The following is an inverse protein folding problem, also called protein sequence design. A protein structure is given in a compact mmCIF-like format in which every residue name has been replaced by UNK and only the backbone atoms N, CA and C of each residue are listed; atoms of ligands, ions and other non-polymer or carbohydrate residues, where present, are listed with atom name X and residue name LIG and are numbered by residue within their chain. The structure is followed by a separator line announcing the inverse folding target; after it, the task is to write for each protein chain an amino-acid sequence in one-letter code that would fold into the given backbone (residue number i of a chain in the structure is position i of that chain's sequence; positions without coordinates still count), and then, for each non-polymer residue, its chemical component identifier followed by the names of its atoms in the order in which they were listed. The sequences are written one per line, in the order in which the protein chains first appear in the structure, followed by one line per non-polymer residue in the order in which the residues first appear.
data_IF_215232655799
#
_entry.id   IF_215232655799
#
_cell.length_a   1.000
_cell.length_b   1.000
_cell.length_c   1.000
_cell.angle_alpha   90.00
_cell.angle_beta   90.00
_cell.angle_gamma   90.00
#
_symmetry.space_group_name_H-M   'P 1'
#
loop_
_entity.id
_entity.type
_entity.pdbx_description
1 polymer ?
#
# COMPACT_ATOMS: atom_id res chain seq x y z
N UNK A 1 13.37 9.83 -8.45
CA UNK A 1 11.77 10.18 -9.05
C UNK A 1 11.43 8.78 -10.10
N UNK A 2 10.50 7.82 -9.55
CA UNK A 2 10.05 7.00 -9.90
C UNK A 2 8.50 7.16 -9.49
N UNK A 3 7.75 7.25 -10.24
CA UNK A 3 6.56 7.60 -9.87
C UNK A 3 5.56 6.44 -10.45
N UNK A 4 4.75 5.35 -10.12
CA UNK A 4 4.20 4.21 -9.89
C UNK A 4 2.81 4.76 -10.61
N UNK A 5 2.72 5.70 -11.26
CA UNK A 5 1.26 5.92 -11.73
C UNK A 5 0.33 4.62 -12.36
N UNK A 6 -0.53 3.98 -11.39
CA UNK A 6 -1.39 3.23 -11.66
C UNK A 6 -2.84 3.67 -12.34
N UNK A 7 -3.42 3.72 -13.50
CA UNK A 7 -4.22 4.09 -14.09
C UNK A 7 -5.42 3.25 -14.40
N UNK A 8 -6.26 3.40 -13.58
CA UNK A 8 -7.37 2.31 -13.66
C UNK A 8 -8.77 3.47 -14.30
N UNK A 9 -8.88 3.02 -15.61
CA UNK A 9 -10.15 3.16 -16.35
C UNK A 9 -11.37 2.74 -16.40
N UNK A 10 -12.68 2.91 -16.13
CA UNK A 10 -13.82 2.62 -15.83
C UNK A 10 -14.66 2.67 -17.18
N UNK A 11 -13.93 2.32 -18.40
CA UNK A 11 -14.82 2.50 -19.49
C UNK A 11 -14.98 0.93 -20.83
N UNK A 12 -15.70 -0.28 -20.08
CA UNK A 12 -16.51 -0.78 -20.87
C UNK A 12 -17.77 -1.28 -20.04
N UNK A 13 -18.77 -1.59 -21.14
CA UNK A 13 -19.56 -2.02 -20.55
C UNK A 13 -20.01 -3.00 -19.55
N UNK A 14 -18.89 -3.78 -19.20
CA UNK A 14 -19.05 -5.04 -18.40
C UNK A 14 -17.98 -4.82 -17.47
N UNK A 15 -17.85 -3.38 -16.63
CA UNK A 15 -17.51 -2.97 -15.66
C UNK A 15 -15.93 -3.43 -15.16
N UNK A 16 -15.24 -3.79 -16.23
CA UNK A 16 -13.75 -4.79 -16.30
C UNK A 16 -12.82 -3.54 -15.92
N UNK A 17 -12.04 -3.74 -14.66
CA UNK A 17 -10.61 -3.22 -14.58
C UNK A 17 -9.91 -2.99 -15.46
N UNK A 18 -9.36 -2.07 -16.26
CA UNK A 18 -7.96 -2.07 -17.20
C UNK A 18 -6.66 -1.68 -16.44
N UNK A 19 -5.72 -2.10 -16.89
CA UNK A 19 -4.43 -2.00 -15.24
C UNK A 19 -3.08 -1.83 -16.44
N UNK A 20 -2.33 -1.18 -16.40
CA UNK A 20 -1.70 -0.74 -17.25
C UNK A 20 -0.21 -0.09 -16.55
N UNK A 21 0.76 -0.85 -16.72
CA UNK A 21 2.04 -1.13 -15.55
C UNK A 21 2.66 0.52 -16.81
N UNK A 22 2.91 1.59 -16.27
CA UNK A 22 3.60 2.58 -16.81
C UNK A 22 5.31 2.50 -16.24
N UNK A 23 5.60 1.87 -14.91
CA UNK A 23 6.52 2.23 -14.66
C UNK A 23 6.94 0.92 -13.63
N UNK A 24 8.06 0.01 -14.07
CA UNK A 24 8.71 -0.78 -13.29
C UNK A 24 9.78 -0.49 -12.74
N UNK A 25 10.38 -0.57 -11.24
CA UNK A 25 11.87 -0.76 -11.24
C UNK A 25 12.52 -2.44 -11.49
N UNK A 26 13.67 -1.97 -11.63
CA UNK A 26 14.28 -3.36 -12.47
C UNK A 26 14.31 -4.61 -11.22
N UNK A 27 14.73 -3.96 -10.46
CA UNK A 27 14.70 -4.85 -8.67
C UNK A 27 13.32 -5.38 -8.37
N UNK A 28 12.70 -5.81 -8.77
CA UNK A 28 11.06 -6.52 -8.40
C UNK A 28 11.34 -7.81 -8.33
N UNK A 29 12.50 -8.39 -7.18
CA UNK A 29 12.09 -9.82 -6.76
C UNK A 29 11.38 -10.63 -6.43
N UNK A 30 10.08 -9.80 -5.36
CA UNK A 30 8.48 -9.97 -5.34
C UNK A 30 7.31 -9.17 -5.62
N UNK A 31 6.50 -10.19 -6.00
CA UNK A 31 5.69 -9.23 -6.25
C UNK A 31 4.21 -8.86 -5.45
N UNK A 32 3.28 -7.97 -5.13
CA UNK A 32 2.40 -8.01 -4.48
C UNK A 32 1.39 -8.86 -4.70
N UNK A 33 0.93 -9.59 -4.08
CA UNK A 33 -0.15 -10.45 -3.36
C UNK A 33 -1.66 -9.79 -2.75
N UNK A 34 -2.59 -10.82 -2.73
CA UNK A 34 -4.00 -10.22 -2.08
C UNK A 34 -3.49 -10.37 -0.30
N UNK A 35 -3.60 -9.66 0.42
CA UNK A 35 -2.99 -9.00 2.08
C UNK A 35 -1.88 -8.49 1.73
N UNK A 36 -1.13 -8.15 1.18
CA UNK A 36 -0.17 -7.59 0.99
C UNK A 36 -0.42 -5.97 1.63
N UNK A 37 0.30 -5.46 2.46
CA UNK A 37 0.41 -4.17 2.71
C UNK A 37 1.13 -3.42 2.18
N UNK A 38 0.41 -2.47 1.13
CA UNK A 38 0.94 -1.47 0.17
C UNK A 38 1.28 -0.18 0.90
N UNK A 39 2.21 0.73 0.51
CA UNK A 39 1.71 2.02 0.64
C UNK A 39 1.78 2.86 -0.70
N UNK A 40 1.41 3.48 -0.90
CA UNK A 40 1.10 3.90 -2.44
C UNK A 40 0.68 5.32 -2.52
N UNK A 41 1.04 6.23 -3.00
CA UNK A 41 0.43 7.83 -3.61
C UNK A 41 -0.34 7.21 -4.89
N UNK A 42 -1.59 7.06 -4.84
CA UNK A 42 -2.50 7.41 -6.08
C UNK A 42 -3.03 8.73 -6.21
N UNK A 43 -4.23 8.74 -7.50
CA UNK A 43 -4.97 9.99 -7.95
C UNK A 43 -5.90 9.19 -8.58
N UNK A 44 -7.54 9.62 -8.31
CA UNK A 44 -8.20 9.66 -8.92
C UNK A 44 -9.17 10.30 -9.92
N UNK A 45 -9.35 9.70 -11.13
CA UNK A 45 -9.80 10.61 -11.91
C UNK A 45 -11.44 9.93 -12.66
N UNK A 46 -12.39 10.76 -12.99
CA UNK A 46 -13.40 10.72 -13.10
C UNK A 46 -13.70 10.36 -14.97
N UNK A 47 -14.24 8.87 -15.08
CA UNK A 47 -13.37 8.55 -16.37
C UNK A 47 -14.54 9.34 -17.55
N UNK A 48 -15.65 9.95 -17.40
CA UNK A 48 -16.53 10.19 -18.15
C UNK A 48 -16.05 11.87 -18.48
N UNK A 49 -15.08 12.50 -17.73
CA UNK A 49 -14.67 14.18 -18.07
C UNK A 49 -13.10 13.99 -17.71
N UNK A 50 -12.24 12.95 -17.71
CA UNK A 50 -11.39 12.93 -17.11
C UNK A 50 -11.12 14.14 -15.79
N UNK A 51 -11.94 14.69 -15.18
CA UNK A 51 -11.73 15.36 -14.06
C UNK A 51 -10.88 14.65 -12.77
N UNK A 52 -10.11 15.19 -11.62
CA UNK A 52 -9.74 14.52 -10.85
C UNK A 52 -10.18 15.08 -9.80
N UNK A 53 -10.85 14.02 -8.85
CA UNK A 53 -11.55 13.88 -7.81
C UNK A 53 -10.86 13.55 -6.77
N UNK A 54 -9.56 13.29 -7.05
CA UNK A 54 -8.52 12.92 -5.71
C UNK A 54 -7.38 12.40 -5.94
N UNK A 55 -6.25 13.53 -5.19
CA UNK A 55 -4.51 13.25 -5.79
C UNK A 55 -4.36 13.02 -3.99
N UNK A 56 -3.83 11.81 -3.96
CA UNK A 56 -3.05 11.75 -2.65
C UNK A 56 -1.85 13.04 -2.25
N UNK A 57 -1.65 13.21 -3.46
CA UNK A 57 -0.44 14.15 -3.32
C UNK A 57 -0.89 15.66 -2.46
N UNK A 58 -1.98 16.12 -2.94
CA UNK A 58 -2.84 17.52 -2.60
C UNK A 58 -3.74 17.17 -1.04
N UNK A 59 -4.63 16.37 -1.51
CA UNK A 59 -6.07 16.22 -0.63
C UNK A 59 -5.05 15.22 0.71
N UNK A 60 -4.17 14.58 0.81
CA UNK A 60 -3.44 13.78 2.12
C UNK A 60 -1.87 14.85 2.48
N UNK A 61 -2.26 15.80 2.13
CA UNK A 61 -0.84 16.69 2.62
C UNK A 61 0.31 16.03 1.71
N UNK A 62 0.47 15.35 1.20
CA UNK A 62 1.53 15.01 0.35
C UNK A 62 1.73 13.28 1.15
N UNK A 63 0.91 12.78 1.60
CA UNK A 63 1.07 11.66 2.23
C UNK A 63 0.54 10.39 1.43
N UNK A 64 1.61 9.37 1.22
CA UNK A 64 0.90 8.44 0.75
C UNK A 64 -0.37 7.23 1.77
N UNK A 65 -0.89 6.69 0.91
CA UNK A 65 -1.86 6.08 1.85
C UNK A 65 -1.54 4.50 2.23
N UNK A 66 -1.76 3.78 3.26
CA UNK A 66 -1.33 2.56 4.16
C UNK A 66 -2.81 1.62 3.88
N UNK A 67 -2.83 0.98 3.03
CA UNK A 67 -3.85 -0.37 2.42
C UNK A 67 -3.50 -1.76 2.57
N UNK A 68 -4.16 -2.51 2.38
CA UNK A 68 -3.95 -3.84 2.85
C UNK A 68 -4.80 -4.15 1.23
N UNK A 69 -3.90 -4.91 0.02
CA UNK A 69 -4.66 -5.30 -1.11
C UNK A 69 -5.94 -6.33 -0.94
N UNK A 70 -6.62 -5.96 -1.62
CA UNK A 70 -7.68 -7.06 -2.20
C UNK A 70 -8.57 -7.35 -1.11
N UNK A 71 -8.82 -6.88 -0.14
CA UNK A 71 -9.57 -6.91 1.03
C UNK A 71 -10.88 -5.82 0.85
N UNK A 72 -10.81 -4.85 -0.06
CA UNK A 72 -12.06 -4.25 0.05
C UNK A 72 -11.58 -2.92 0.33
N UNK A 73 -9.97 -2.52 1.29
CA UNK A 73 -10.07 -1.47 1.89
C UNK A 73 -9.99 0.17 1.04
N UNK A 74 -9.87 -0.29 -0.26
CA UNK A 74 -9.88 0.89 -1.40
C UNK A 74 -10.35 0.42 -2.45
N UNK A 75 -10.70 1.32 -3.34
CA UNK A 75 -11.19 1.31 -4.93
C UNK A 75 -10.99 0.08 -5.11
N UNK A 76 -12.22 -0.99 -5.54
CA UNK A 76 -11.61 -2.12 -6.57
C UNK A 76 -10.63 -2.04 -7.59
N UNK A 77 -10.87 -1.04 -8.16
CA UNK A 77 -9.35 -0.41 -9.43
C UNK A 77 -8.39 -1.04 -8.77
N UNK A 78 -8.07 0.45 -7.38
CA UNK A 78 -6.79 0.33 -6.63
C UNK A 78 -6.22 -0.62 -6.41
N UNK A 79 -7.43 -2.33 -5.63
CA UNK A 79 -7.26 -3.44 -4.96
C UNK A 79 -6.35 -4.40 -6.15
N UNK A 80 -6.97 -4.25 -7.42
CA UNK A 80 -7.07 -5.15 -8.69
C UNK A 80 -6.02 -4.35 -9.49
N UNK A 81 -5.24 -3.42 -9.60
CA UNK A 81 -4.50 -2.97 -10.10
C UNK A 81 -2.98 -2.84 -9.28
N UNK A 82 -3.01 -2.68 -8.26
CA UNK A 82 -2.22 -3.16 -7.27
C UNK A 82 -1.50 -4.48 -6.99
N UNK A 83 -2.17 -5.29 -7.61
CA UNK A 83 -1.68 -6.92 -7.47
C UNK A 83 -0.28 -7.04 -8.65
N UNK A 84 0.42 -8.09 -7.95
CA UNK A 84 1.56 -7.81 -9.59
C UNK A 84 2.72 -7.09 -9.37
N UNK A 85 2.33 -5.81 -8.23
CA UNK A 85 3.58 -4.56 -8.57
C UNK A 85 4.86 -5.17 -7.69
N UNK A 86 4.63 -5.03 -6.11
CA UNK A 86 5.67 -4.76 -5.66
C UNK A 86 5.71 -5.33 -3.93
N UNK A 87 6.06 -6.29 -3.37
CA UNK A 87 5.81 -6.67 -2.15
C UNK A 87 6.58 -5.78 -1.14
N UNK A 88 5.75 -5.48 -0.02
CA UNK A 88 6.40 -4.64 0.98
C UNK A 88 6.71 -5.20 2.00
N UNK A 89 6.14 -6.23 2.52
CA UNK A 89 6.21 -6.89 3.50
C UNK A 89 7.95 -7.22 3.84
N UNK A 90 8.08 -7.94 2.89
CA UNK A 90 9.71 -8.61 2.90
C UNK A 90 11.10 -7.67 3.25
N UNK A 91 11.05 -6.61 2.51
CA UNK A 91 12.06 -5.08 3.43
C UNK A 91 11.05 -4.58 4.86
N UNK A 92 10.29 -4.96 5.10
CA UNK A 92 9.81 -4.28 5.82
C UNK A 92 10.15 -5.17 7.79
N UNK A 93 10.00 -6.37 7.17
CA UNK A 93 9.90 -7.24 7.92
C UNK A 93 11.66 -7.39 8.08
N UNK A 94 12.53 -6.65 8.57
CA UNK A 94 14.18 -7.26 8.92
C UNK A 94 14.83 -8.18 9.61
N UNK A 95 14.00 -8.28 10.71
CA UNK A 95 14.56 -9.70 11.29
C UNK A 95 14.18 -11.38 10.64
N UNK A 96 13.14 -11.11 9.48
CA UNK A 96 12.46 -12.53 9.16
C UNK A 96 11.52 -13.43 9.92
N UNK A 97 11.32 -12.98 11.62
CA UNK A 97 10.36 -13.56 12.43
C UNK A 97 8.57 -13.61 11.31
N UNK A 98 8.58 -13.01 10.30
CA UNK A 98 7.54 -13.00 9.58
C UNK A 98 6.03 -12.22 10.30
N UNK A 99 6.44 -11.43 11.56
CA UNK A 99 5.44 -10.66 11.76
C UNK A 99 6.01 -9.13 10.99
N UNK A 100 5.24 -8.11 11.45
CA UNK A 100 5.75 -6.75 11.07
C UNK A 100 5.69 -5.80 12.75
N UNK A 101 6.86 -5.90 13.03
CA UNK A 101 6.52 -5.10 14.42
C UNK A 101 6.31 -3.50 14.38
N UNK A 102 5.49 -2.65 15.44
CA UNK A 102 5.60 -1.16 15.43
C UNK A 102 6.72 -0.49 14.91
N UNK A 103 8.10 -1.44 15.46
CA UNK A 103 9.47 -0.76 15.27
C UNK A 103 9.68 -0.65 13.70
N UNK A 104 9.81 -1.91 13.26
CA UNK A 104 9.72 -2.29 11.94
C UNK A 104 9.30 -1.25 10.61
N UNK A 105 7.99 -1.27 11.38
CA UNK A 105 6.80 -0.83 10.56
C UNK A 105 7.60 1.41 10.41
N UNK A 106 7.82 1.86 11.42
CA UNK A 106 8.41 2.71 11.97
C UNK A 106 9.60 2.92 11.20
N UNK A 107 10.59 2.34 11.66
CA UNK A 107 11.89 2.36 10.81
C UNK A 107 11.39 2.66 8.85
N UNK A 108 11.21 1.72 8.13
CA UNK A 108 10.53 2.11 7.43
C UNK A 108 9.83 3.08 7.01
N UNK A 109 8.71 3.76 7.46
CA UNK A 109 8.31 4.81 7.46
C UNK A 109 9.12 6.09 7.24
N UNK A 110 10.03 6.37 8.64
CA UNK A 110 11.26 6.88 8.58
C UNK A 110 11.91 7.19 7.02
N UNK A 111 12.20 5.98 6.91
CA UNK A 111 13.10 5.97 5.84
C UNK A 111 12.70 6.40 4.40
N UNK A 112 11.38 5.86 4.18
CA UNK A 112 10.78 5.98 3.02
C UNK A 112 10.21 8.34 2.83
N UNK A 113 9.71 8.75 4.38
CA UNK A 113 9.90 10.22 4.01
C UNK A 113 11.25 11.25 4.06
N UNK A 114 12.43 10.15 4.70
CA UNK A 114 13.49 10.86 4.58
C UNK A 114 14.13 10.77 3.47
N UNK A 115 14.00 10.53 2.26
CA UNK A 115 14.26 9.95 1.12
C UNK A 115 13.36 10.60 0.09
N UNK A 116 12.25 11.33 0.22
CA UNK A 116 10.93 12.14 0.44
C UNK A 116 11.58 13.68 0.07
N UNK A 117 12.72 14.09 0.98
CA UNK A 117 13.32 14.90 1.56
C UNK A 117 12.39 16.17 2.61
N UNK A 118 11.82 15.42 3.36
CA UNK A 118 10.37 15.58 4.36
C UNK A 118 10.29 14.78 5.51
N UNK A 119 11.26 14.84 6.29
CA UNK A 119 11.18 14.65 7.51
C UNK A 119 10.32 14.68 8.45
N UNK A 120 9.21 13.81 9.36
CA UNK A 120 7.93 14.51 10.44
C UNK A 120 8.43 14.41 11.79
N UNK A 121 7.90 14.30 12.53
CA UNK A 121 7.97 14.74 14.18
C UNK A 121 7.41 12.93 14.07
N UNK A 122 7.91 12.61 15.27
CA UNK A 122 7.83 11.18 16.12
C UNK A 122 6.23 10.84 16.01
N UNK A 123 5.29 12.10 16.70
CA UNK A 123 3.93 11.52 17.02
C UNK A 123 3.07 11.37 15.85
N UNK A 124 3.37 12.13 14.11
CA UNK A 124 3.08 11.80 13.40
C UNK A 124 3.19 10.53 13.01
N UNK A 125 4.35 9.82 13.41
CA UNK A 125 4.41 8.12 13.09
C UNK A 125 3.64 7.25 13.61
N UNK A 126 3.83 7.66 15.08
CA UNK A 126 2.78 6.88 15.83
C UNK A 126 1.63 7.28 15.37
N UNK A 127 0.89 7.93 14.81
CA UNK A 127 -0.32 7.59 13.98
C UNK A 127 -0.44 7.01 13.50
N UNK A 128 0.41 7.41 12.17
CA UNK A 128 -0.15 6.50 11.15
C UNK A 128 0.29 4.99 11.63
N UNK A 129 1.14 4.61 12.47
CA UNK A 129 1.37 3.06 13.07
C UNK A 129 0.24 2.72 13.37
N UNK A 130 -0.16 3.38 14.56
CA UNK A 130 -1.47 2.97 15.52
C UNK A 130 -2.73 2.90 14.06
N UNK A 131 -2.87 3.75 13.22
CA UNK A 131 -4.23 3.39 12.57
C UNK A 131 -3.81 2.18 11.61
N UNK A 132 -2.48 1.78 11.17
CA UNK A 132 -2.47 0.91 10.51
C UNK A 132 -2.55 -0.51 11.56
N UNK A 133 -2.07 -0.68 12.48
CA UNK A 133 -2.20 -1.66 13.59
C UNK A 133 -3.58 -1.83 14.09
N UNK A 134 -4.51 -0.97 14.25
CA UNK A 134 -5.63 -0.91 14.83
C UNK A 134 -6.75 -1.45 13.46
N UNK A 135 -6.02 -1.23 11.90
CA UNK A 135 -6.97 -1.72 11.34
C UNK A 135 -6.78 -3.53 10.57
N UNK A 136 -5.51 -3.48 10.79
CA UNK A 136 -4.50 -5.05 10.69
C UNK A 136 -4.74 -6.05 12.08
N UNK A 137 -4.15 -5.21 13.37
CA UNK A 137 -3.94 -6.52 13.71
C UNK A 137 -5.18 -6.69 14.49
N UNK A 138 -5.68 -7.62 14.56
CA UNK A 138 -7.20 -8.48 14.53
C UNK A 138 -6.85 -9.15 15.74
N UNK A 139 -5.68 -9.58 16.45
CA UNK A 139 -5.53 -10.71 17.63
C UNK A 139 -5.37 -9.17 18.57
N UNK A 140 -4.77 -8.56 18.62
CA UNK A 140 -4.29 -7.59 19.95
C UNK A 140 -3.33 -7.60 20.00
N UNK A 141 -1.94 -8.37 19.54
CA UNK A 141 -0.82 -8.64 19.87
C UNK A 141 0.34 -7.65 20.23
N UNK A 142 -0.09 -6.78 18.99
CA UNK A 142 0.83 -5.75 19.39
C UNK A 142 1.57 -5.81 17.78
N UNK A 143 1.66 -6.72 17.38
CA UNK A 143 2.31 -7.16 16.01
C UNK A 143 1.63 -7.37 14.60
N UNK A 144 2.02 -7.01 13.30
CA UNK A 144 1.16 -7.65 12.51
C UNK A 144 1.71 -8.94 11.97
N UNK A 145 0.89 -10.22 12.52
CA UNK A 145 1.33 -11.39 11.50
C UNK A 145 0.98 -11.48 10.15
N UNK A 146 2.06 -12.38 9.66
CA UNK A 146 2.04 -12.87 8.52
C UNK A 146 0.27 -13.49 8.00
N UNK A 147 -0.26 -13.63 8.98
CA UNK A 147 -1.50 -14.69 8.75
C UNK A 147 -3.09 -13.14 9.29
N UNK A 148 -2.50 -12.30 9.74
CA UNK A 148 -3.16 -11.33 10.08
C UNK A 148 -2.90 -9.78 8.67
N UNK A 149 -1.60 -9.77 8.17
CA UNK A 149 -1.30 -9.37 7.07
C UNK A 149 -2.11 -9.89 6.07
N UNK A 150 -2.31 -11.16 5.94
CA UNK A 150 -2.77 -12.32 5.06
C UNK A 150 -3.67 -12.87 5.49
N UNK A 151 -5.09 -12.25 5.32
CA UNK A 151 -6.16 -12.57 5.55
C UNK A 151 -7.06 -13.80 4.96
N UNK A 152 -6.05 -14.00 3.79
CA UNK A 152 -6.25 -15.13 2.92
C UNK A 152 -5.20 -16.30 3.14
N UNK A 153 -5.00 -17.38 4.29
CA UNK A 153 -3.94 -18.66 4.60
C UNK A 153 -3.83 -18.91 3.54
N UNK A 154 -2.95 -18.39 2.99
CA UNK A 154 -1.62 -19.08 1.86
C UNK A 154 -1.22 -20.42 3.18
N UNK A 155 -1.94 -21.29 2.30
CA UNK A 155 -1.24 -22.51 2.22
C UNK A 155 -0.28 -22.57 0.27
N UNK A 156 0.97 -22.36 1.03
CA UNK A 156 1.94 -22.53 0.31
C UNK A 156 3.51 -22.74 1.08
N UNK A 157 2.95 -24.32 0.92
CA UNK A 157 4.21 -25.39 1.12
C UNK A 157 5.60 -24.71 0.40
#
# INVERSE_FOLDING_TARGET
FGICSVWTSGSDPDGEVKVEVVFKPEECVKKSKKGDLVNAHYDGFLAKDGSQFYCSRTDKDGHPQWFVLGVGQVLKGLDVGMMGIMEAFGQIDQDKDRSLSKAEVKHRLKLDYEKDGKPRDDPFYEKIINDIFRKSDHDRDGLISAKEYNIYEHDEL
#
